data_IF_307381193844
#
_entry.id   IF_307381193844
#
_cell.length_a   1.000
_cell.length_b   1.000
_cell.length_c   1.000
_cell.angle_alpha   90.00
_cell.angle_beta   90.00
_cell.angle_gamma   90.00
#
_symmetry.space_group_name_H-M   'P 1'
#
loop_
_entity.id
_entity.type
_entity.pdbx_description
1 polymer ?
#
# COMPACT_ATOMS: atom_id res chain seq x y z
N UNK A 1 8.00 13.48 0.61
CA UNK A 1 7.92 13.36 -0.59
C UNK A 1 6.90 13.20 -1.82
N UNK A 2 6.90 13.60 -3.24
CA UNK A 2 5.52 12.96 -4.09
C UNK A 2 4.99 11.25 -3.84
N UNK A 3 3.92 10.84 -3.81
CA UNK A 3 3.16 9.51 -3.84
C UNK A 3 4.08 8.62 -4.79
N UNK A 4 4.34 7.80 -4.58
CA UNK A 4 4.77 6.70 -5.44
C UNK A 4 3.72 6.08 -5.83
N UNK A 5 2.41 6.12 -6.74
CA UNK A 5 1.61 4.57 -6.03
C UNK A 5 1.89 3.22 -6.51
N UNK A 6 2.95 2.68 -7.09
CA UNK A 6 3.51 1.67 -7.63
C UNK A 6 4.14 1.29 -6.23
N UNK A 7 4.58 2.05 -5.13
CA UNK A 7 5.51 2.28 -4.35
C UNK A 7 4.33 1.29 -3.20
N UNK A 8 3.30 2.21 -3.04
CA UNK A 8 2.04 2.05 -2.48
C UNK A 8 1.27 0.77 -2.83
N UNK A 9 0.85 0.61 -3.97
CA UNK A 9 0.37 -0.82 -4.44
C UNK A 9 1.06 -2.22 -4.35
N UNK A 10 2.74 -1.86 -4.24
CA UNK A 10 3.82 -3.10 -3.66
C UNK A 10 3.69 -3.41 -2.35
N UNK A 11 3.70 -2.10 -1.40
CA UNK A 11 3.54 -2.24 -0.19
C UNK A 11 2.14 -3.00 0.08
N UNK A 12 1.11 -2.36 -0.19
CA UNK A 12 -0.28 -3.14 0.41
C UNK A 12 -0.64 -4.78 -0.34
N UNK A 13 0.27 -5.36 -1.34
CA UNK A 13 0.40 -6.42 -2.04
C UNK A 13 0.90 -7.13 -1.14
N UNK A 14 2.38 -6.75 -0.52
CA UNK A 14 3.23 -7.64 -0.17
C UNK A 14 2.73 -7.64 1.44
N UNK A 15 1.73 -6.97 2.19
CA UNK A 15 1.87 -7.17 3.20
C UNK A 15 0.47 -8.22 3.17
N UNK A 16 -0.38 -7.74 2.01
CA UNK A 16 -1.57 -8.92 1.86
C UNK A 16 -1.02 -10.43 1.85
N UNK A 17 0.37 -10.55 1.32
CA UNK A 17 0.68 -11.89 0.82
C UNK A 17 1.71 -12.85 1.92
N UNK A 18 1.92 -11.74 3.18
CA UNK A 18 2.84 -11.90 4.08
C UNK A 18 2.17 -12.45 5.21
N UNK A 19 1.46 -11.38 5.47
CA UNK A 19 0.73 -11.37 7.26
C UNK A 19 -0.05 -12.36 6.83
N UNK A 20 0.17 -13.33 8.17
CA UNK A 20 -1.23 -14.12 8.50
C UNK A 20 -1.18 -14.06 10.23
N UNK A 21 -1.82 -15.18 10.87
CA UNK A 21 -2.52 -15.22 12.01
C UNK A 21 -0.97 -15.75 13.39
N UNK A 22 -0.33 -15.58 12.72
CA UNK A 22 1.03 -15.99 13.44
C UNK A 22 2.28 -14.91 12.62
N UNK A 23 1.92 -14.47 11.54
CA UNK A 23 3.36 -13.85 10.92
C UNK A 23 2.80 -12.44 10.68
N UNK A 24 3.75 -11.63 11.22
CA UNK A 24 3.43 -9.96 10.46
C UNK A 24 4.28 -9.45 9.80
N UNK A 25 3.99 -8.28 9.01
CA UNK A 25 5.39 -7.72 7.83
C UNK A 25 6.26 -6.94 8.76
N UNK A 26 7.61 -7.04 8.58
CA UNK A 26 8.93 -6.88 9.02
C UNK A 26 9.64 -5.97 7.58
N UNK A 27 10.15 -4.94 8.32
CA UNK A 27 10.76 -4.12 7.31
C UNK A 27 11.74 -3.28 8.47
N UNK A 28 13.12 -2.97 7.69
CA UNK A 28 13.71 -3.49 6.70
C UNK A 28 14.24 -5.07 6.89
N UNK A 29 13.67 -5.62 8.00
CA UNK A 29 14.44 -7.01 8.59
C UNK A 29 14.06 -7.93 7.67
N UNK A 30 12.70 -8.16 6.88
CA UNK A 30 12.63 -9.20 5.74
C UNK A 30 13.13 -9.15 4.51
N UNK A 31 13.15 -9.48 3.60
CA UNK A 31 13.51 -9.52 2.28
C UNK A 31 12.36 -9.56 1.45
N UNK A 32 11.84 -8.48 0.89
CA UNK A 32 10.76 -8.82 0.02
C UNK A 32 11.27 -8.31 -1.59
N UNK A 33 10.77 -9.22 -2.57
CA UNK A 33 11.55 -8.67 -3.82
C UNK A 33 11.35 -7.94 -4.54
N UNK A 34 9.75 -7.82 -4.16
CA UNK A 34 8.70 -6.07 -4.68
C UNK A 34 8.96 -5.26 -4.13
N UNK A 35 9.88 -5.06 -3.14
CA UNK A 35 10.34 -3.89 -2.49
C UNK A 35 11.63 -3.44 -2.47
N UNK A 36 12.18 -4.40 -2.89
CA UNK A 36 13.62 -4.19 -3.25
C UNK A 36 14.52 -3.29 -4.22
N UNK A 37 12.70 -2.98 -5.14
CA UNK A 37 13.32 -1.36 -5.57
C UNK A 37 13.30 -0.09 -5.58
N UNK A 38 12.81 -0.01 -4.20
CA UNK A 38 12.52 1.12 -3.27
C UNK A 38 13.18 1.68 -2.47
N UNK A 39 13.72 2.89 -2.23
CA UNK A 39 15.01 3.41 -1.23
C UNK A 39 14.39 3.47 0.33
N UNK A 40 15.11 2.92 1.55
CA UNK A 40 14.42 3.35 2.43
C UNK A 40 13.89 4.60 3.04
N UNK A 41 14.13 5.03 2.65
CA UNK A 41 13.36 6.59 2.72
C UNK A 41 11.70 6.69 2.25
N UNK A 42 11.82 6.38 1.08
CA UNK A 42 10.55 6.14 0.58
C UNK A 42 9.77 4.69 0.90
N UNK A 43 10.33 3.77 1.61
CA UNK A 43 9.09 2.90 1.85
C UNK A 43 8.82 3.87 3.32
N UNK A 44 9.46 3.94 4.01
CA UNK A 44 9.08 4.58 5.15
C UNK A 44 8.44 5.99 5.12
N UNK A 45 8.56 6.51 4.06
CA UNK A 45 7.49 7.61 3.73
C UNK A 45 5.62 7.18 3.42
N UNK A 46 6.27 6.00 2.62
CA UNK A 46 4.78 5.52 2.03
C UNK A 46 4.19 4.69 3.06
N UNK A 47 4.78 3.70 4.07
CA UNK A 47 4.38 2.96 5.27
C UNK A 47 3.73 3.85 6.17
N UNK A 48 3.77 5.22 6.48
CA UNK A 48 3.52 6.14 7.54
C UNK A 48 2.23 6.66 7.03
N UNK A 49 2.58 7.52 5.61
CA UNK A 49 1.07 7.40 5.00
C UNK A 49 -0.34 6.78 5.01
N UNK A 50 0.35 5.21 4.41
CA UNK A 50 -0.71 4.63 4.64
C UNK A 50 -1.86 4.34 5.90
N UNK A 51 -0.69 4.17 6.95
CA UNK A 51 -0.59 4.17 8.43
C UNK A 51 -1.52 5.26 8.48
N UNK A 52 -1.02 6.72 8.33
CA UNK A 52 -2.37 7.90 8.42
C UNK A 52 -3.59 8.02 7.96
N UNK A 53 -4.01 6.94 6.79
CA UNK A 53 -5.06 6.24 5.62
C UNK A 53 -5.72 5.42 5.98
N UNK A 54 -5.02 4.98 7.59
CA UNK A 54 -5.85 3.67 8.32
C UNK A 54 -5.63 2.68 7.30
N UNK A 55 -4.96 2.32 6.51
CA UNK A 55 -4.81 1.16 5.69
C UNK A 55 -4.15 0.22 6.43
N UNK A 56 -4.24 0.11 7.49
CA UNK A 56 -3.15 -1.04 8.50
C UNK A 56 -4.01 -1.05 9.68
N UNK A 57 -3.57 -2.58 10.49
CA UNK A 57 -3.80 -3.45 11.37
C UNK A 57 -2.38 -3.01 12.26
N UNK A 58 -2.63 -3.01 13.55
CA UNK A 58 -1.17 -2.86 14.14
C UNK A 58 0.29 -2.24 13.84
N UNK A 59 -0.09 -1.12 13.58
CA UNK A 59 1.39 -0.65 13.33
C UNK A 59 2.09 -0.14 14.05
N UNK A 60 3.50 -0.58 14.54
CA UNK A 60 4.57 -0.40 15.31
C UNK A 60 5.85 0.20 14.47
N UNK A 61 6.09 1.26 14.82
CA UNK A 61 7.67 2.04 14.77
C UNK A 61 8.30 2.04 15.92
N UNK A 62 9.80 1.07 15.36
CA UNK A 62 10.92 0.66 16.58
C UNK A 62 12.04 1.67 16.68
N UNK A 63 12.89 2.01 17.30
CA UNK A 63 13.91 3.25 17.63
C UNK A 63 14.92 3.06 16.39
N UNK A 64 14.69 1.51 15.88
CA UNK A 64 16.17 1.05 15.21
C UNK A 64 15.65 1.30 13.62
N UNK A 65 14.32 2.05 13.60
CA UNK A 65 13.75 2.43 12.17
C UNK A 65 13.35 1.23 12.11
N UNK A 66 12.93 0.29 12.33
CA UNK A 66 12.11 -0.73 11.85
C UNK A 66 10.51 -0.68 11.54
N UNK A 67 9.99 -1.26 11.24
CA UNK A 67 8.17 -1.59 11.07
C UNK A 67 7.94 -3.00 11.32
N UNK A 68 6.70 -2.27 12.34
CA UNK A 68 6.19 -4.20 12.45
C UNK A 68 4.66 -3.72 11.85
N UNK A 69 4.18 -4.21 11.11
CA UNK A 69 2.42 -4.35 10.36
C UNK A 69 2.10 -6.11 11.22
N UNK A 70 0.93 -5.64 12.12
CA UNK A 70 0.03 -7.20 11.81
C UNK A 70 -0.65 -7.33 10.61
N UNK A 71 -1.40 -6.37 10.19
CA UNK A 71 -2.20 -6.77 8.95
C UNK A 71 -2.98 -5.54 8.47
N UNK A 72 -3.22 -6.09 6.84
CA UNK A 72 -4.51 -5.10 6.62
C UNK A 72 -5.64 -4.36 7.25
N UNK A 73 -6.22 -3.35 7.02
CA UNK A 73 -7.25 -2.75 7.59
C UNK A 73 -8.55 -3.38 6.47
N UNK A 74 -9.49 -3.62 6.81
CA UNK A 74 -10.98 -3.78 5.82
C UNK A 74 -10.82 -2.77 4.68
N UNK A 75 -10.00 -1.47 4.76
CA UNK A 75 -10.17 -0.61 3.82
C UNK A 75 -9.00 -0.92 3.09
N UNK A 76 -7.88 -1.35 3.80
CA UNK A 76 -6.61 -2.17 2.88
C UNK A 76 -7.16 -3.11 2.60
N UNK A 77 -7.11 -4.24 2.76
CA UNK A 77 -8.02 -5.30 1.81
C UNK A 77 -9.18 -4.79 0.95
N UNK A 78 -10.26 -3.65 0.97
CA UNK A 78 -10.92 -3.32 -0.27
C UNK A 78 -9.76 -2.85 -1.37
N UNK A 79 -8.95 -2.22 -1.17
CA UNK A 79 -7.87 -1.64 -1.99
C UNK A 79 -7.13 -2.47 -2.33
N UNK A 80 -6.58 -3.50 -1.81
CA UNK A 80 -6.19 -5.06 -2.25
C UNK A 80 -6.60 -5.39 -3.29
N UNK A 81 -7.79 -5.85 -2.86
CA UNK A 81 -8.77 -6.33 -3.84
C UNK A 81 -8.98 -5.22 -5.34
N UNK A 82 -8.83 -3.85 -4.80
CA UNK A 82 -9.23 -3.27 -5.85
C UNK A 82 -7.93 -3.23 -7.11
N UNK A 83 -6.62 -2.95 -6.93
CA UNK A 83 -5.51 -2.95 -7.29
C UNK A 83 -4.39 -4.52 -8.15
N UNK A 84 -5.05 -5.28 -7.12
CA UNK A 84 -4.15 -7.04 -7.71
C UNK A 84 -4.50 -7.11 -9.30
N UNK A 85 -5.46 -6.84 -10.19
CA UNK A 85 -5.64 -6.98 -11.23
C UNK A 85 -4.89 -6.00 -12.04
N UNK A 86 -3.83 -6.20 -12.84
CA UNK A 86 -2.91 -5.43 -13.66
C UNK A 86 -4.06 -4.33 -14.88
N UNK A 87 -5.27 -4.94 -15.33
CA UNK A 87 -5.82 -4.49 -15.78
C UNK A 87 -6.89 -3.41 -15.14
N UNK A 88 -7.09 -3.42 -14.01
CA UNK A 88 -7.58 -2.61 -13.19
C UNK A 88 -6.49 -1.26 -12.67
N UNK A 89 -5.94 -1.93 -12.38
CA UNK A 89 -4.39 -0.59 -11.80
C UNK A 89 -4.05 -0.28 -13.26
N UNK A 90 -3.91 -0.80 -14.09
CA UNK A 90 -3.43 0.28 -15.61
C UNK A 90 -4.55 1.36 -15.90
N UNK A 91 -5.87 0.91 -15.49
CA UNK A 91 -6.88 2.22 -15.81
C UNK A 91 -6.57 3.32 -14.94
N UNK A 92 -6.88 2.65 -13.35
CA UNK A 92 -6.51 3.45 -12.04
C UNK A 92 -5.31 4.63 -12.79
N UNK A 93 -4.47 3.88 -12.79
CA UNK A 93 -2.81 4.68 -13.12
C UNK A 93 -3.50 6.19 -14.48
N UNK A 94 -3.73 5.17 -15.41
CA UNK A 94 -4.28 6.30 -16.28
C UNK A 94 -5.32 7.38 -15.86
N UNK A 95 -6.04 7.15 -15.18
CA UNK A 95 -7.07 7.91 -14.24
C UNK A 95 -6.24 9.09 -13.54
N UNK A 96 -5.39 8.75 -12.65
CA UNK A 96 -4.55 9.36 -11.55
C UNK A 96 -3.43 10.46 -12.42
N UNK A 97 -2.89 10.27 -14.12
CA UNK A 97 -2.32 10.94 -14.80
C UNK A 97 -2.66 12.36 -14.64
N UNK A 98 -4.10 12.36 -14.64
CA UNK A 98 -4.96 13.27 -15.13
C UNK A 98 -5.38 14.38 -13.94
N UNK A 99 -4.92 14.49 -12.13
CA UNK A 99 -5.21 14.30 -10.87
C UNK A 99 -4.60 15.02 -11.05
N UNK A 100 -4.05 16.71 -10.76
CA UNK A 100 -3.36 17.33 -9.90
C UNK A 100 -3.45 16.70 -8.84
N UNK A 101 -2.23 16.46 -7.68
CA UNK A 101 -1.71 16.35 -6.40
C UNK A 101 -2.41 15.01 -5.85
N UNK A 102 -1.70 13.82 -5.99
CA UNK A 102 -1.94 12.49 -5.91
C UNK A 102 -1.73 12.68 -4.66
N UNK A 103 -3.05 12.27 -3.51
CA UNK A 103 -3.16 11.98 -2.15
C UNK A 103 -3.13 10.45 -1.68
N UNK A 104 -3.09 9.68 -0.86
CA UNK A 104 -3.72 8.32 -0.92
C UNK A 104 -4.85 8.29 -0.64
N UNK A 105 -5.42 8.74 0.05
CA UNK A 105 -7.14 8.79 0.20
C UNK A 105 -7.57 8.95 -1.63
N UNK A 106 -7.14 9.88 -2.18
CA UNK A 106 -7.73 9.88 -3.71
C UNK A 106 -7.40 8.59 -4.30
N UNK A 107 -6.13 8.27 -4.42
CA UNK A 107 -5.76 6.92 -4.73
C UNK A 107 -6.52 5.48 -4.50
N UNK A 108 -7.15 5.52 -2.93
CA UNK A 108 -6.93 4.36 -2.64
C UNK A 108 -9.23 4.70 -3.06
N UNK A 109 -9.39 5.48 -2.87
CA UNK A 109 -11.34 6.21 -3.14
C UNK A 109 -11.44 5.64 -4.76
N UNK A 110 -10.55 6.59 -5.65
CA UNK A 110 -10.56 5.88 -6.82
C UNK A 110 -10.20 4.49 -7.55
N UNK A 111 -9.39 3.60 -6.67
CA UNK A 111 -8.97 2.27 -7.24
C UNK A 111 -10.76 1.63 -6.54
N UNK A 112 -11.23 1.79 -5.46
CA UNK A 112 -12.17 0.70 -4.88
C UNK A 112 -13.60 1.64 -5.84
N UNK A 113 -14.10 2.57 -6.22
CA UNK A 113 -14.99 3.18 -6.87
C UNK A 113 -14.56 2.55 -8.14
N UNK A 114 -13.79 2.48 -9.04
CA UNK A 114 -13.35 1.97 -10.20
C UNK A 114 -13.67 0.26 -10.41
N UNK A 115 -13.27 -0.34 -9.30
CA UNK A 115 -13.48 -1.81 -8.98
C UNK A 115 -14.87 -2.40 -8.99
N UNK A 116 -15.52 -1.11 -8.01
CA UNK A 116 -16.83 -1.77 -7.59
C UNK A 116 -17.91 -1.05 -8.94
N UNK A 117 -17.90 -0.42 -9.57
CA UNK A 117 -18.51 -0.02 -10.99
C UNK A 117 -18.31 -0.97 -12.00
N UNK A 118 -17.76 -2.44 -11.83
CA UNK A 118 -17.44 -3.26 -13.08
C UNK A 118 -18.48 -4.56 -12.20
N UNK A 119 -19.01 -4.59 -11.42
CA UNK A 119 -20.40 -4.94 -10.73
C UNK A 119 -21.63 -4.71 -11.25
#
# INVERSE_FOLDING_TARGET
MRINPECVRDIILTIEEVTDFNTDFQYPNDNYERLNSYSKNEMLTHLERCKDNQLFIGYFFYMNQSVSIEDLSPKGHSFADAIRSDTTWNKVKEKLKSTAGLAIPALVSLAIDYSQSKY
#
